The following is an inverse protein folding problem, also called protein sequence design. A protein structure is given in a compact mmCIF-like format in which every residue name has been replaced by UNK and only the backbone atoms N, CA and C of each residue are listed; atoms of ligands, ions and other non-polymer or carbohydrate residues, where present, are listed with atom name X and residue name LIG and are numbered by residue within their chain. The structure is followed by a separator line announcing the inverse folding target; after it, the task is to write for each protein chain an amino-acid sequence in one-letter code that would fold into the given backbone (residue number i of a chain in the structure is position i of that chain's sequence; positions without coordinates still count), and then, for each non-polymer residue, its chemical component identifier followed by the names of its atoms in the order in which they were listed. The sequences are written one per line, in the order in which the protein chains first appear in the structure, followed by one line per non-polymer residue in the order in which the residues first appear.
data_IF_650331140018
#
_entry.id   IF_650331140018
#
_cell.length_a   1.000
_cell.length_b   1.000
_cell.length_c   1.000
_cell.angle_alpha   90.00
_cell.angle_beta   90.00
_cell.angle_gamma   90.00
#
_symmetry.space_group_name_H-M   'P 1'
#
loop_
_entity.id
_entity.type
_entity.pdbx_description
1 polymer ?
#
# COMPACT_ATOMS: atom_id res chain seq x y z
N UNK A 1 13.15 -12.38 -25.72
CA UNK A 1 13.21 -10.82 -24.65
C UNK A 1 12.56 -10.01 -24.77
N UNK A 2 11.63 -9.89 -24.08
CA UNK A 2 11.26 -7.85 -24.01
C UNK A 2 12.30 -6.90 -24.02
N UNK A 3 12.33 -6.21 -24.51
CA UNK A 3 12.50 -5.09 -24.58
C UNK A 3 12.58 -3.89 -23.20
N UNK A 4 13.89 -3.32 -22.69
CA UNK A 4 13.12 -2.43 -21.36
C UNK A 4 12.56 -1.65 -22.36
N UNK A 5 12.49 -0.98 -22.89
CA UNK A 5 11.54 0.24 -24.31
C UNK A 5 10.21 -0.54 -24.80
N UNK A 6 10.16 -1.72 -24.95
CA UNK A 6 9.09 -2.50 -25.22
C UNK A 6 8.13 -2.94 -23.96
N UNK A 7 8.91 -2.93 -22.50
CA UNK A 7 8.19 -2.83 -21.15
C UNK A 7 7.44 -1.62 -20.89
N UNK A 8 8.25 -0.65 -21.11
CA UNK A 8 8.07 1.09 -20.82
C UNK A 8 6.74 1.30 -21.37
N UNK A 9 6.51 0.54 -23.01
CA UNK A 9 5.27 0.97 -23.45
C UNK A 9 4.22 0.38 -22.90
N UNK A 10 4.64 -1.51 -22.77
CA UNK A 10 3.09 -1.72 -22.04
C UNK A 10 2.67 -1.74 -20.68
N UNK A 11 3.97 -0.76 -20.07
CA UNK A 11 3.02 -0.36 -18.80
C UNK A 11 2.48 0.89 -18.73
N UNK A 12 2.90 2.05 -19.92
CA UNK A 12 2.17 3.34 -20.07
C UNK A 12 0.76 2.66 -20.17
N UNK A 13 0.53 1.81 -21.40
CA UNK A 13 -0.80 1.34 -21.85
C UNK A 13 -1.85 0.42 -20.77
N UNK A 14 -1.13 -0.49 -19.72
CA UNK A 14 -1.38 -0.36 -18.46
C UNK A 14 -2.02 0.79 -17.63
N UNK A 15 -1.06 1.75 -17.26
CA UNK A 15 -1.33 3.22 -16.81
C UNK A 15 -2.87 3.72 -17.31
N UNK A 16 -3.01 3.86 -18.55
CA UNK A 16 -4.05 4.15 -19.38
C UNK A 16 -5.65 3.43 -18.96
N UNK A 17 -5.35 1.93 -19.04
CA UNK A 17 -6.51 1.19 -18.48
C UNK A 17 -6.64 0.76 -16.99
N UNK A 18 -6.10 1.56 -16.27
CA UNK A 18 -6.01 1.63 -14.40
C UNK A 18 -7.49 1.48 -14.19
N UNK A 19 -8.32 0.47 -13.29
CA UNK A 19 -9.56 1.35 -12.92
C UNK A 19 -9.57 2.21 -11.75
N UNK A 20 -10.40 3.21 -12.04
CA UNK A 20 -10.55 4.45 -11.12
C UNK A 20 -9.34 5.33 -10.93
N UNK A 21 -9.13 5.65 -9.74
CA UNK A 21 -8.04 6.86 -9.38
C UNK A 21 -6.68 5.97 -9.10
N UNK A 22 -6.50 4.67 -9.21
CA UNK A 22 -5.24 3.75 -8.74
C UNK A 22 -4.40 4.16 -9.85
N UNK A 23 -3.10 4.15 -9.18
CA UNK A 23 -1.83 4.51 -9.66
C UNK A 23 -0.72 3.17 -9.12
N UNK A 24 0.01 3.00 -10.13
CA UNK A 24 1.12 2.79 -10.34
C UNK A 24 2.52 3.30 -8.71
N UNK A 25 2.88 2.42 -8.28
CA UNK A 25 3.88 2.60 -7.41
C UNK A 25 4.90 3.64 -7.87
N UNK A 26 5.09 4.14 -9.30
CA UNK A 26 6.61 4.38 -9.46
C UNK A 26 5.92 5.66 -10.93
N UNK A 27 7.17 6.26 -11.42
CA UNK A 27 6.78 6.80 -12.45
C UNK A 27 7.21 6.09 -13.67
N UNK A 28 6.48 5.90 -14.83
CA UNK A 28 6.69 4.52 -15.76
C UNK A 28 7.57 5.69 -16.86
N UNK A 29 7.93 6.82 -16.62
CA UNK A 29 8.64 8.32 -17.13
C UNK A 29 10.07 7.56 -17.15
N UNK A 30 10.69 7.76 -15.81
CA UNK A 30 11.58 7.44 -15.05
C UNK A 30 12.17 6.26 -14.56
N UNK A 31 10.97 4.58 -15.01
CA UNK A 31 11.00 3.58 -13.97
C UNK A 31 12.77 2.72 -14.58
N UNK A 32 13.57 3.00 -13.30
CA UNK A 32 14.15 1.86 -13.36
C UNK A 32 13.71 0.40 -13.46
N UNK A 33 14.49 -0.28 -13.95
CA UNK A 33 14.22 -1.84 -13.66
C UNK A 33 13.98 -2.27 -12.15
N UNK A 34 14.69 -1.11 -11.43
CA UNK A 34 15.07 -1.30 -9.76
C UNK A 34 13.83 -1.08 -8.99
N UNK A 35 13.11 0.32 -9.49
CA UNK A 35 12.17 0.67 -8.62
C UNK A 35 10.99 -0.60 -8.79
N UNK A 36 10.52 -1.10 -10.33
CA UNK A 36 9.54 -2.20 -10.65
C UNK A 36 10.40 -3.48 -9.63
N UNK A 37 11.72 -3.97 -9.53
CA UNK A 37 12.04 -5.35 -8.68
C UNK A 37 12.02 -4.79 -7.37
N UNK A 38 11.75 -3.61 -6.93
CA UNK A 38 11.53 -3.59 -5.41
C UNK A 38 9.92 -3.77 -5.17
N UNK A 39 9.08 -3.61 -6.11
CA UNK A 39 7.53 -2.71 -5.79
C UNK A 39 6.99 -4.24 -6.17
N UNK A 40 7.23 -4.83 -7.26
CA UNK A 40 6.89 -5.73 -7.97
C UNK A 40 7.08 -7.58 -7.52
N UNK A 41 6.41 -8.68 -7.36
CA UNK A 41 6.74 -9.87 -7.17
C UNK A 41 6.75 -10.61 -8.94
N UNK A 42 8.06 -11.66 -8.65
CA UNK A 42 7.69 -12.27 -10.10
C UNK A 42 7.83 -13.69 -9.52
N UNK A 43 6.58 -14.16 -10.07
CA UNK A 43 6.08 -15.73 -9.51
C UNK A 43 6.99 -16.22 -11.25
N UNK A 44 7.54 -17.68 -11.62
CA UNK A 44 7.96 -18.46 -12.17
C UNK A 44 7.57 -19.81 -12.29
N UNK A 45 6.83 -20.37 -13.39
CA UNK A 45 5.56 -20.97 -13.23
C UNK A 45 6.20 -22.19 -14.54
N UNK A 46 6.40 -23.37 -14.33
CA UNK A 46 6.42 -24.86 -15.20
C UNK A 46 5.02 -25.80 -15.62
N UNK A 47 4.72 -25.16 -16.65
CA UNK A 47 3.04 -26.34 -16.82
C UNK A 47 3.62 -26.64 -18.43
N UNK A 48 3.37 -27.66 -18.61
CA UNK A 48 3.32 -28.73 -20.18
C UNK A 48 4.50 -28.26 -20.79
N UNK A 49 5.84 -28.25 -20.23
CA UNK A 49 7.08 -27.55 -21.15
C UNK A 49 6.92 -26.25 -21.48
N UNK A 50 5.76 -25.26 -20.84
CA UNK A 50 5.79 -24.16 -21.12
C UNK A 50 6.17 -23.18 -19.76
N UNK A 51 7.55 -22.27 -19.67
CA UNK A 51 7.95 -21.19 -18.61
C UNK A 51 6.78 -20.34 -18.48
N UNK A 52 5.81 -19.83 -17.59
CA UNK A 52 5.34 -18.74 -17.55
C UNK A 52 5.69 -17.83 -15.99
N UNK A 53 5.87 -16.42 -16.75
CA UNK A 53 6.40 -15.48 -16.13
C UNK A 53 5.40 -14.93 -15.73
N UNK A 54 4.73 -14.57 -14.55
CA UNK A 54 3.71 -13.98 -14.19
C UNK A 54 4.87 -12.54 -13.30
N UNK A 55 4.10 -11.18 -13.35
CA UNK A 55 4.77 -10.36 -13.02
C UNK A 55 3.72 -9.63 -11.97
N UNK A 56 3.48 -9.62 -11.22
CA UNK A 56 2.59 -8.98 -10.25
C UNK A 56 2.85 -7.63 -9.59
N UNK A 57 2.46 -6.42 -10.09
CA UNK A 57 2.73 -5.10 -9.51
C UNK A 57 1.39 -4.52 -8.73
N UNK A 58 1.55 -4.44 -7.58
CA UNK A 58 0.64 -3.70 -6.60
C UNK A 58 0.37 -2.02 -6.70
N UNK A 59 -1.24 -1.97 -7.05
CA UNK A 59 -1.65 -0.71 -7.20
C UNK A 59 -1.59 0.14 -5.96
N UNK A 60 -1.61 1.53 -6.18
CA UNK A 60 -1.58 2.63 -5.16
C UNK A 60 -2.99 3.01 -4.85
N UNK A 61 -3.80 3.05 -3.87
CA UNK A 61 -5.09 4.04 -3.57
C UNK A 61 -4.31 5.42 -3.22
N UNK A 62 -5.00 6.29 -4.01
CA UNK A 62 -4.64 7.83 -3.95
C UNK A 62 -4.92 8.46 -2.52
N UNK A 63 -6.10 8.04 -1.85
CA UNK A 63 -6.50 8.24 -0.97
C UNK A 63 -5.46 8.38 0.02
N UNK A 64 -5.00 9.81 0.37
CA UNK A 64 -4.30 10.45 1.75
C UNK A 64 -5.33 10.49 2.42
N UNK A 65 -4.36 9.95 3.78
CA UNK A 65 -4.59 9.52 5.12
C UNK A 65 -3.73 10.21 6.49
N UNK A 66 -3.99 10.93 6.99
CA UNK A 66 -3.53 11.66 8.05
C UNK A 66 -3.49 10.46 9.45
N UNK A 67 -2.35 10.29 9.69
CA UNK A 67 -2.21 9.29 10.92
C UNK A 67 -1.97 10.03 12.31
N UNK A 68 -3.02 9.49 13.15
CA UNK A 68 -3.14 9.83 14.53
C UNK A 68 -2.81 9.08 15.22
N UNK A 69 -1.67 9.56 16.73
CA UNK A 69 -1.55 8.63 17.98
C UNK A 69 -3.16 8.87 19.06
N UNK A 70 -3.41 7.91 19.01
CA UNK A 70 -5.10 7.65 19.82
C UNK A 70 -4.25 7.79 21.21
N UNK A 71 -4.97 8.44 22.32
CA UNK A 71 -4.70 8.91 23.70
C UNK A 71 -6.14 8.32 24.63
N UNK A 72 -5.55 7.47 25.35
CA UNK A 72 -6.51 7.04 26.39
C UNK A 72 -7.71 8.19 27.11
N UNK A 73 -8.72 7.94 27.16
CA UNK A 73 -9.60 8.90 27.61
C UNK A 73 -10.28 8.92 28.83
N UNK A 74 -9.52 9.84 30.03
CA UNK A 74 -9.77 9.55 31.26
C UNK A 74 -11.72 10.02 31.42
N UNK A 75 -12.56 9.18 32.18
CA UNK A 75 -13.78 8.76 31.94
C UNK A 75 -14.13 8.47 33.47
N UNK A 76 -15.38 9.82 33.94
CA UNK A 76 -15.84 9.17 35.49
C UNK A 76 -17.33 9.06 35.23
N UNK A 77 -17.43 7.49 35.76
CA UNK A 77 -19.08 7.66 36.02
C UNK A 77 -19.03 7.10 37.49
N UNK A 78 -20.22 7.66 37.53
CA UNK A 78 -20.78 8.35 39.01
C UNK A 78 -19.48 8.71 40.19
N UNK A 79 -19.08 7.52 41.25
CA UNK A 79 -17.70 7.69 41.89
C UNK A 79 -16.37 7.06 41.49
N UNK A 80 -16.60 6.12 40.22
CA UNK A 80 -15.60 5.73 39.50
C UNK A 80 -14.77 6.02 38.82
N UNK A 81 -13.42 6.41 38.86
CA UNK A 81 -12.74 6.66 37.77
C UNK A 81 -11.79 5.94 36.78
N UNK A 82 -11.81 5.85 35.78
CA UNK A 82 -11.60 4.83 34.62
C UNK A 82 -10.62 5.39 33.70
N UNK A 83 -10.26 4.92 32.85
CA UNK A 83 -9.55 5.17 31.18
C UNK A 83 -10.21 4.13 30.33
N UNK A 84 -10.63 5.05 29.37
CA UNK A 84 -11.19 4.14 28.18
C UNK A 84 -9.64 3.74 27.58
N UNK A 85 -8.94 3.06 27.34
CA UNK A 85 -8.02 2.59 26.72
C UNK A 85 -8.66 1.65 25.38
N UNK A 86 -8.14 2.41 24.23
CA UNK A 86 -8.54 2.50 22.77
C UNK A 86 -7.41 0.89 22.46
N UNK A 87 -7.99 -0.25 21.33
CA UNK A 87 -7.64 -1.12 21.24
C UNK A 87 -6.42 -1.07 20.27
N UNK A 88 -5.93 -0.46 19.61
CA UNK A 88 -5.07 0.42 18.83
C UNK A 88 -4.56 1.76 19.14
N UNK A 89 -3.26 1.57 18.73
CA UNK A 89 -1.85 3.05 18.86
C UNK A 89 -2.13 4.32 17.97
N UNK A 90 -2.87 3.69 16.76
CA UNK A 90 -2.68 4.96 15.95
C UNK A 90 -3.69 4.38 15.16
N UNK A 91 -4.29 5.31 14.76
CA UNK A 91 -5.42 5.68 13.38
C UNK A 91 -4.84 6.43 12.18
N UNK A 92 -5.25 5.84 11.02
CA UNK A 92 -4.93 6.69 9.66
C UNK A 92 -6.44 7.04 8.97
N UNK A 93 -6.53 7.76 9.22
CA UNK A 93 -8.05 9.07 8.79
C UNK A 93 -7.96 9.49 7.60
N UNK A 94 -8.60 9.45 6.31
CA UNK A 94 -8.66 10.34 5.22
C UNK A 94 -9.78 11.91 5.90
N UNK A 95 -9.28 12.84 4.65
CA UNK A 95 -10.00 14.03 5.04
C UNK A 95 -11.38 14.37 4.99
N UNK A 96 -11.94 13.07 4.30
CA UNK A 96 -13.14 13.02 4.30
C UNK A 96 -13.76 12.27 5.36
N UNK A 97 -13.24 11.75 6.03
CA UNK A 97 -13.63 10.69 7.10
C UNK A 97 -14.65 9.62 6.59
N UNK A 98 -14.18 9.05 5.27
CA UNK A 98 -14.67 8.33 4.44
C UNK A 98 -14.32 6.34 5.12
N UNK A 99 -12.90 6.99 4.84
CA UNK A 99 -11.81 5.98 4.93
C UNK A 99 -10.92 5.94 6.11
N UNK A 100 -11.04 5.17 7.32
CA UNK A 100 -10.05 4.77 8.21
C UNK A 100 -9.47 3.41 8.04
N UNK A 101 -8.02 3.04 8.72
CA UNK A 101 -7.28 2.25 9.17
C UNK A 101 -6.69 2.11 10.70
N UNK A 102 -6.64 1.33 11.20
CA UNK A 102 -5.97 1.32 12.55
C UNK A 102 -4.60 0.70 12.41
N UNK A 103 -3.46 1.28 13.15
CA UNK A 103 -2.12 0.60 12.86
C UNK A 103 -1.39 0.12 14.19
N UNK A 104 -0.67 -0.91 14.50
CA UNK A 104 -0.27 -0.99 15.61
C UNK A 104 1.17 -0.33 15.45
N UNK A 105 1.88 -0.21 16.75
CA UNK A 105 3.25 0.20 16.45
C UNK A 105 4.27 -0.80 15.41
N UNK A 106 3.89 -2.59 16.16
CA UNK A 106 5.21 -2.85 15.36
C UNK A 106 5.01 -2.87 13.93
N UNK A 107 3.49 -2.21 13.04
CA UNK A 107 3.87 -1.84 12.11
C UNK A 107 4.51 -1.17 11.26
N UNK A 108 4.30 -0.17 12.11
CA UNK A 108 5.40 1.01 11.62
C UNK A 108 6.75 1.02 11.86
N UNK A 109 7.23 0.07 12.96
CA UNK A 109 8.51 -0.28 13.48
C UNK A 109 9.07 -0.90 11.52
N UNK A 110 8.24 -1.78 11.51
CA UNK A 110 9.15 -3.10 10.33
C UNK A 110 9.23 -2.40 8.77
N UNK A 111 9.41 -0.80 8.69
CA UNK A 111 9.08 -0.29 7.38
C UNK A 111 10.87 0.37 7.61
N UNK A 112 11.61 -0.14 8.50
CA UNK A 112 12.96 0.90 8.74
C UNK A 112 14.24 -0.32 8.70
N UNK A 113 13.84 -1.85 7.74
CA UNK A 113 15.33 -2.51 7.29
C UNK A 113 14.88 -2.61 6.07
#
# INVERSE_FOLDING_TARGET
MISTRELRMQLRDILISLPGQLKLPFDVNYISLYELSKTSKLAIVYINGTLVLELVIPLLNPVELTLYHIIKLPVRKEQLYMHLTPECEYMAISKTHEYYLTISVNHLMNRKN
#
